data_IF_548801187854
#
_entry.id   IF_548801187854
#
_cell.length_a   1.000
_cell.length_b   1.000
_cell.length_c   1.000
_cell.angle_alpha   90.00
_cell.angle_beta   90.00
_cell.angle_gamma   90.00
#
_symmetry.space_group_name_H-M   'P 1'
#
loop_
_entity.id
_entity.type
_entity.pdbx_description
1 polymer ?
#
# COMPACT_ATOMS: atom_id res chain seq x y z
N UNK A 1 6.11 -6.99 -13.04
CA UNK A 1 5.72 -7.07 -11.42
C UNK A 1 4.09 -7.77 -10.96
N UNK A 2 4.09 -7.98 -9.99
CA UNK A 2 2.86 -8.66 -9.49
C UNK A 2 1.85 -7.97 -8.16
N UNK A 3 0.77 -8.00 -8.13
CA UNK A 3 -0.52 -7.23 -7.23
C UNK A 3 -1.06 -8.17 -6.92
N UNK A 4 -1.78 -7.81 -5.70
CA UNK A 4 -3.12 -8.92 -5.41
C UNK A 4 -4.14 -7.43 -5.09
N UNK A 5 -5.27 -8.04 -6.47
CA UNK A 5 -6.00 -6.74 -6.46
C UNK A 5 -6.92 -6.71 -4.86
N UNK A 6 -7.29 -8.02 -4.97
CA UNK A 6 -8.40 -8.36 -3.35
C UNK A 6 -7.32 -7.90 -2.10
N UNK A 7 -5.69 -8.18 -2.14
CA UNK A 7 -5.25 -7.62 -0.74
C UNK A 7 -4.43 -6.94 -1.36
N UNK A 8 -4.51 -5.39 -1.12
CA UNK A 8 -3.93 -4.28 -1.60
C UNK A 8 -2.59 -4.29 -1.46
N UNK A 9 -1.40 -3.93 -1.49
CA UNK A 9 -0.30 -3.78 -1.01
C UNK A 9 0.57 -5.14 -0.77
N UNK A 10 0.32 -6.28 -0.91
CA UNK A 10 0.60 -7.05 -1.37
C UNK A 10 1.14 -7.74 -3.08
N UNK A 11 2.29 -7.22 -3.07
CA UNK A 11 3.04 -6.57 -4.11
C UNK A 11 4.27 -7.62 -4.57
N UNK A 12 4.97 -7.74 -5.49
CA UNK A 12 6.40 -8.33 -5.92
C UNK A 12 6.52 -7.80 -7.16
N UNK A 13 7.88 -7.88 -7.62
CA UNK A 13 8.80 -7.77 -8.60
C UNK A 13 9.78 -8.75 -8.88
N UNK A 14 9.60 -9.15 -10.14
CA UNK A 14 11.12 -10.18 -10.77
C UNK A 14 11.24 -10.31 -12.08
N UNK A 15 12.01 -10.89 -12.84
CA UNK A 15 12.54 -10.56 -13.77
C UNK A 15 11.48 -10.65 -15.15
N UNK A 16 10.96 -11.56 -14.71
CA UNK A 16 9.82 -12.14 -15.78
C UNK A 16 8.73 -12.13 -14.87
N UNK A 17 7.71 -12.08 -15.80
CA UNK A 17 6.05 -12.33 -14.74
C UNK A 17 5.89 -13.46 -14.23
N UNK A 18 6.28 -14.71 -14.99
CA UNK A 18 6.45 -16.07 -13.62
C UNK A 18 6.91 -15.87 -12.66
N UNK A 19 8.04 -15.37 -13.15
CA UNK A 19 9.13 -15.20 -11.36
C UNK A 19 8.36 -14.17 -10.56
N UNK A 20 7.71 -13.38 -11.25
CA UNK A 20 6.80 -12.08 -10.37
C UNK A 20 5.53 -12.85 -9.28
N UNK A 21 4.83 -13.25 -10.18
CA UNK A 21 3.91 -14.77 -9.21
C UNK A 21 4.63 -15.54 -8.31
N UNK A 22 5.43 -16.54 -8.81
CA UNK A 22 5.51 -17.24 -7.69
C UNK A 22 6.60 -16.21 -6.83
N UNK A 23 7.32 -15.25 -6.73
CA UNK A 23 7.64 -14.38 -5.83
C UNK A 23 6.57 -13.93 -5.23
N UNK A 24 5.64 -13.45 -5.87
CA UNK A 24 4.41 -12.82 -5.27
C UNK A 24 3.73 -13.77 -3.87
N UNK A 25 3.56 -15.13 -4.86
CA UNK A 25 3.10 -16.33 -3.68
C UNK A 25 3.78 -16.66 -2.45
N UNK A 26 5.14 -16.55 -3.30
CA UNK A 26 6.00 -17.03 -1.74
C UNK A 26 5.96 -16.52 -0.54
N UNK A 27 5.76 -14.79 -0.56
CA UNK A 27 5.18 -14.13 0.45
C UNK A 27 3.63 -13.81 0.89
N UNK A 28 2.93 -15.06 0.80
CA UNK A 28 1.56 -14.59 1.18
C UNK A 28 1.33 -15.15 2.48
N UNK A 29 2.78 -15.73 3.01
CA UNK A 29 2.91 -16.04 4.85
C UNK A 29 3.00 -14.66 5.34
N UNK A 30 3.80 -13.79 4.40
CA UNK A 30 4.35 -12.94 5.23
C UNK A 30 3.23 -11.63 5.16
N UNK A 31 2.37 -11.36 4.18
CA UNK A 31 0.94 -10.72 4.29
C UNK A 31 0.05 -11.26 5.45
N UNK A 32 0.35 -12.41 5.68
CA UNK A 32 -1.29 -13.25 6.75
C UNK A 32 -1.31 -12.02 7.97
N UNK A 33 -0.06 -11.44 8.42
CA UNK A 33 -0.19 -10.49 9.73
C UNK A 33 -1.09 -9.52 9.34
N UNK A 34 -1.36 -9.08 8.28
CA UNK A 34 -1.68 -7.73 7.56
C UNK A 34 -3.55 -7.92 7.46
N UNK A 35 -3.30 -9.40 7.42
CA UNK A 35 -4.98 -10.07 6.77
C UNK A 35 -5.56 -10.19 8.45
N UNK A 36 -4.66 -10.66 9.54
CA UNK A 36 -4.95 -10.77 10.87
C UNK A 36 -5.52 -9.62 11.43
N UNK A 37 -4.78 -8.22 11.54
CA UNK A 37 -5.04 -7.18 11.51
C UNK A 37 -5.84 -6.92 11.28
N UNK A 38 -6.27 -6.76 9.70
CA UNK A 38 -7.86 -6.29 9.15
C UNK A 38 -8.81 -7.26 9.56
N UNK A 39 -8.91 -8.93 10.86
CA UNK A 39 -9.57 -9.35 10.92
C UNK A 39 -10.59 -10.34 10.00
N UNK A 40 -9.31 -10.43 8.85
CA UNK A 40 -9.96 -10.88 7.45
C UNK A 40 -9.17 -12.39 7.63
N UNK A 41 -8.36 -12.92 8.39
CA UNK A 41 -7.40 -13.64 8.23
C UNK A 41 -8.13 -15.25 7.93
N UNK A 42 -9.08 -15.27 8.54
CA UNK A 42 -9.74 -16.83 7.26
C UNK A 42 -10.49 -16.21 6.13
N UNK A 43 -10.76 -15.41 5.97
CA UNK A 43 -11.00 -14.73 4.44
C UNK A 43 -9.45 -15.07 3.63
N UNK A 44 -8.45 -14.68 4.24
CA UNK A 44 -7.26 -14.78 3.26
C UNK A 44 -6.68 -15.61 3.15
N UNK A 45 -6.84 -16.58 4.10
CA UNK A 45 -6.36 -18.20 4.57
C UNK A 45 -7.56 -19.28 3.50
N UNK A 46 -8.12 -18.66 3.41
CA UNK A 46 -9.48 -19.68 2.82
C UNK A 46 -8.95 -19.16 0.89
N UNK A 47 -8.49 -18.35 0.97
CA UNK A 47 -8.47 -17.87 -0.74
C UNK A 47 -7.35 -18.84 -1.03
N UNK A 48 -7.81 -19.27 -2.89
CA UNK A 48 -7.20 -20.22 -3.53
C UNK A 48 -5.87 -19.47 -4.09
N UNK A 49 -5.30 -20.22 -4.99
CA UNK A 49 -3.92 -20.22 -5.21
C UNK A 49 -4.15 -18.81 -6.46
N UNK A 50 -3.61 -17.96 -6.59
CA UNK A 50 -3.23 -16.49 -7.45
C UNK A 50 -3.70 -17.06 -8.58
N UNK A 51 -4.97 -16.10 -9.10
CA UNK A 51 -4.87 -15.98 -10.38
C UNK A 51 -4.55 -14.71 -11.21
N UNK A 52 -4.64 -14.94 -12.59
CA UNK A 52 -4.07 -13.64 -12.94
C UNK A 52 -5.22 -13.05 -13.39
N UNK A 53 -5.70 -12.31 -13.06
CA UNK A 53 -7.21 -11.61 -13.79
C UNK A 53 -6.86 -10.39 -15.00
N UNK A 54 -5.64 -9.74 -15.29
CA UNK A 54 -5.23 -8.82 -16.28
C UNK A 54 -3.55 -8.98 -16.27
N UNK A 55 -3.33 -8.93 -17.14
CA UNK A 55 -1.69 -8.29 -17.49
C UNK A 55 -2.05 -7.45 -18.69
N UNK A 56 -0.93 -6.31 -18.28
CA UNK A 56 -0.72 -5.20 -19.06
C UNK A 56 1.12 -4.77 -18.64
N UNK A 57 0.99 -3.49 -19.62
CA UNK A 57 2.41 -3.46 -20.29
C UNK A 57 2.20 -1.91 -19.48
N UNK A 58 3.06 -1.83 -18.10
CA UNK A 58 2.83 -0.53 -17.65
C UNK A 58 4.04 0.28 -18.01
N UNK A 59 4.06 1.40 -17.56
CA UNK A 59 4.87 2.39 -17.92
C UNK A 59 6.23 1.92 -16.75
N UNK A 60 7.34 2.89 -17.96
CA UNK A 60 8.95 2.06 -17.66
C UNK A 60 9.22 2.25 -16.67
N UNK A 61 8.96 3.04 -15.73
CA UNK A 61 9.30 3.45 -13.77
C UNK A 61 8.32 2.18 -12.94
N UNK A 62 7.15 1.44 -14.00
CA UNK A 62 6.59 0.54 -12.70
C UNK A 62 7.13 -0.50 -12.22
N UNK A 63 8.41 -1.13 -13.03
CA UNK A 63 9.17 -2.48 -12.72
C UNK A 63 10.17 -2.23 -11.79
N UNK A 64 10.55 -0.50 -11.61
CA UNK A 64 11.95 0.06 -11.06
C UNK A 64 11.26 0.50 -9.13
N UNK A 65 10.20 0.87 -9.44
CA UNK A 65 9.49 1.76 -8.34
C UNK A 65 9.21 0.98 -7.99
N UNK A 66 8.38 -0.51 -7.95
CA UNK A 66 7.73 -0.77 -7.25
C UNK A 66 5.99 -0.73 -7.41
N UNK A 67 6.01 0.48 -8.31
CA UNK A 67 4.22 1.15 -8.14
C UNK A 67 3.93 0.95 -9.58
N UNK A 68 2.14 0.41 -9.44
CA UNK A 68 1.65 0.72 -10.48
C UNK A 68 0.98 1.81 -10.84
N UNK A 69 1.29 2.50 -12.08
CA UNK A 69 1.20 3.95 -12.52
C UNK A 69 0.04 3.05 -13.65
N UNK A 70 -0.64 2.07 -13.82
CA UNK A 70 -1.48 1.39 -14.63
C UNK A 70 -2.41 1.07 -13.94
N UNK A 71 -3.39 1.49 -13.02
CA UNK A 71 -4.42 0.46 -12.44
C UNK A 71 -5.51 -0.34 -13.40
N UNK A 72 -5.71 -1.55 -12.66
CA UNK A 72 -6.65 -2.46 -13.56
C UNK A 72 -7.92 -1.97 -13.67
N UNK A 73 -8.04 -2.07 -15.12
CA UNK A 73 -9.37 -2.03 -15.82
C UNK A 73 -10.65 -2.21 -14.32
N UNK A 74 -10.52 -2.95 -13.70
CA UNK A 74 -11.32 -3.45 -12.36
C UNK A 74 -11.64 -2.39 -11.56
N UNK A 75 -10.28 -1.99 -11.18
CA UNK A 75 -10.11 -0.73 -10.02
C UNK A 75 -10.51 1.12 -10.78
N UNK A 76 -10.85 1.30 -11.98
CA UNK A 76 -11.12 2.17 -13.00
C UNK A 76 -12.77 2.54 -11.90
N UNK A 77 -13.62 1.76 -11.60
CA UNK A 77 -15.34 2.02 -11.34
C UNK A 77 -15.42 2.74 -10.07
N UNK A 78 -16.51 2.89 -9.70
CA UNK A 78 -16.65 3.43 -8.61
C UNK A 78 -16.78 2.48 -7.37
N UNK A 79 -16.33 3.02 -6.03
CA UNK A 79 -16.35 1.29 -5.17
C UNK A 79 -17.65 1.59 -4.74
N UNK A 80 -18.10 0.48 -4.16
CA UNK A 80 -19.23 0.42 -2.93
C UNK A 80 -18.93 0.60 -1.58
N UNK A 81 -19.59 0.81 -0.83
CA UNK A 81 -18.93 1.89 0.46
C UNK A 81 -18.75 0.06 1.11
N UNK A 82 -19.10 -1.48 1.04
CA UNK A 82 -18.51 -2.23 1.79
C UNK A 82 -17.13 -2.24 0.82
N UNK A 83 -16.77 -1.93 -0.04
CA UNK A 83 -15.40 -2.34 -0.94
C UNK A 83 -14.49 -1.10 -0.13
N UNK A 84 -14.88 0.35 -0.07
CA UNK A 84 -14.12 1.20 0.67
C UNK A 84 -13.66 0.66 1.50
N UNK A 85 -14.94 0.29 2.60
CA UNK A 85 -14.89 0.23 4.01
C UNK A 85 -13.66 -1.17 4.46
N UNK A 86 -13.54 -2.46 3.24
CA UNK A 86 -12.76 -3.52 3.63
C UNK A 86 -11.48 -2.78 3.12
N UNK A 87 -10.79 -1.47 2.51
CA UNK A 87 -10.18 -1.35 1.91
C UNK A 87 -9.52 -0.14 3.16
N UNK A 88 -9.88 0.48 3.51
CA UNK A 88 -9.45 1.43 4.21
C UNK A 88 -9.46 0.66 5.99
N UNK A 89 -10.12 -0.64 6.09
CA UNK A 89 -9.72 -1.98 7.29
C UNK A 89 -8.20 -2.20 7.05
N UNK A 90 -7.95 -2.75 5.27
CA UNK A 90 -6.78 -3.03 4.70
C UNK A 90 -5.37 -2.13 5.22
N UNK A 91 -5.97 -0.70 4.53
CA UNK A 91 -4.73 0.37 4.71
C UNK A 91 -4.59 0.61 6.54
N UNK A 92 -5.47 0.80 7.46
CA UNK A 92 -5.17 0.31 8.87
C UNK A 92 -4.51 -0.32 9.30
N UNK A 93 -4.71 -1.66 8.96
CA UNK A 93 -3.82 -2.60 8.93
C UNK A 93 -2.30 -2.75 8.47
N UNK A 94 -2.22 -2.15 7.70
CA UNK A 94 -0.67 -1.93 7.08
C UNK A 94 -0.22 -1.07 7.69
N UNK A 95 -1.07 0.27 8.08
CA UNK A 95 0.09 1.27 8.70
C UNK A 95 0.43 0.82 10.13
N UNK A 96 -0.44 -0.41 10.89
CA UNK A 96 -0.31 -1.04 12.12
C UNK A 96 1.07 -2.05 12.09
N UNK A 97 0.89 -2.62 10.83
CA UNK A 97 1.76 -3.55 10.65
C UNK A 97 3.48 -2.79 10.77
N UNK A 98 2.95 -1.49 10.02
CA UNK A 98 4.59 -0.84 9.44
C UNK A 98 4.85 -0.16 10.86
N UNK A 99 4.43 -0.01 11.62
CA UNK A 99 4.68 0.83 12.83
C UNK A 99 5.11 -0.29 13.73
N UNK A 100 4.50 -1.14 14.06
CA UNK A 100 5.37 -2.58 14.85
C UNK A 100 6.32 -2.57 14.52
N UNK A 101 6.64 -3.02 12.57
CA UNK A 101 7.96 -3.52 12.31
C UNK A 101 8.92 -2.23 12.76
N UNK A 102 8.45 -0.99 12.10
CA UNK A 102 9.64 0.13 12.33
C UNK A 102 10.36 0.28 13.99
N UNK A 103 9.14 -0.34 14.46
CA UNK A 103 9.26 -0.24 16.45
C UNK A 103 10.14 -1.06 16.63
N UNK A 104 10.05 -2.23 16.19
CA UNK A 104 11.06 -3.87 16.50
C UNK A 104 12.14 -3.86 16.08
N UNK A 105 12.87 -3.13 14.77
CA UNK A 105 14.02 -3.19 13.87
C UNK A 105 14.61 -2.25 14.23
N UNK A 106 16.41 -2.58 14.17
CA UNK A 106 17.30 -1.96 14.30
C UNK A 106 16.98 -0.46 13.42
N UNK A 107 17.82 0.57 13.78
CA UNK A 107 18.21 1.48 13.25
C UNK A 107 18.42 1.63 11.68
N UNK A 108 20.06 0.97 11.48
CA UNK A 108 20.55 0.31 10.95
C UNK A 108 19.70 -0.95 9.85
N UNK A 109 19.93 -0.86 8.88
CA UNK A 109 18.89 -2.10 8.29
C UNK A 109 20.08 -2.94 7.58
N UNK A 110 19.89 -3.79 7.21
CA UNK A 110 20.87 -5.11 5.93
C UNK A 110 20.77 -4.49 4.70
N UNK A 111 22.13 -4.16 3.93
CA UNK A 111 22.41 -3.88 2.71
C UNK A 111 21.71 -4.65 1.83
N UNK A 112 21.08 -4.26 0.85
CA UNK A 112 20.72 -5.19 -0.43
C UNK A 112 21.87 -5.62 -0.83
N UNK A 113 22.24 -6.41 -2.06
CA UNK A 113 22.88 -7.29 -2.62
C UNK A 113 23.82 -6.71 -3.39
N UNK A 114 23.41 -5.35 -3.50
CA UNK A 114 24.15 -3.96 -4.85
C UNK A 114 24.82 -3.41 -3.66
N UNK A 115 24.76 -3.77 -2.38
CA UNK A 115 25.38 -2.63 -1.43
C UNK A 115 24.25 -1.15 -1.12
N UNK A 116 23.17 -1.24 -1.46
CA UNK A 116 22.17 -0.12 -1.66
C UNK A 116 20.94 -0.24 -0.64
N UNK A 117 20.39 0.21 0.03
CA UNK A 117 19.26 0.65 0.94
C UNK A 117 19.28 1.74 1.74
N UNK A 118 17.82 1.94 2.14
CA UNK A 118 17.62 3.20 3.26
C UNK A 118 17.56 2.82 4.61
N UNK A 119 18.60 3.04 5.98
CA UNK A 119 18.21 2.94 7.29
C UNK A 119 16.84 3.20 7.30
N UNK A 120 16.02 2.31 8.53
CA UNK A 120 15.01 2.51 8.59
C UNK A 120 14.13 3.74 8.84
N UNK A 121 14.61 4.81 9.82
CA UNK A 121 13.94 5.79 10.05
C UNK A 121 14.15 6.64 8.54
N UNK A 122 14.91 6.77 7.53
CA UNK A 122 14.99 6.92 5.70
C UNK A 122 13.87 6.38 5.52
N UNK A 123 13.20 5.11 5.48
CA UNK A 123 11.90 4.45 5.09
C UNK A 123 10.96 4.94 5.72
N UNK A 124 11.28 5.16 6.81
CA UNK A 124 9.71 5.89 7.67
C UNK A 124 9.59 7.12 7.46
N UNK A 125 10.60 7.88 6.77
CA UNK A 125 10.06 9.24 6.40
C UNK A 125 9.59 9.12 4.90
N UNK A 126 10.57 8.44 4.20
CA UNK A 126 10.31 8.24 2.44
C UNK A 126 8.34 7.58 2.66
N UNK A 127 7.97 7.24 3.14
CA UNK A 127 7.10 5.96 3.03
C UNK A 127 5.67 7.04 4.17
N UNK A 128 6.50 7.85 4.51
CA UNK A 128 4.91 9.03 5.22
C UNK A 128 5.06 10.05 4.40
N UNK A 129 6.44 10.54 3.51
CA UNK A 129 6.22 11.87 2.87
C UNK A 129 5.64 11.08 1.50
N UNK A 130 5.53 10.19 1.00
CA UNK A 130 4.64 9.57 -0.63
C UNK A 130 3.31 9.51 0.06
N UNK A 131 2.86 9.04 1.38
CA UNK A 131 1.49 9.13 1.48
C UNK A 131 0.61 10.26 1.46
N UNK A 132 1.48 11.21 2.11
CA UNK A 132 1.13 12.67 2.09
C UNK A 132 1.04 13.56 1.07
N UNK A 133 2.17 12.98 0.20
CA UNK A 133 2.70 14.25 -1.12
C UNK A 133 2.25 13.40 -2.22
N UNK A 134 1.74 12.53 -2.27
CA UNK A 134 1.47 11.75 -3.45
C UNK A 134 0.06 10.97 -3.51
N UNK A 135 -0.13 10.76 -3.28
CA UNK A 135 -1.32 9.94 -2.24
C UNK A 135 -2.35 10.36 -2.19
N UNK A 136 -1.97 11.15 -0.67
CA UNK A 136 -3.05 11.94 -0.47
C UNK A 136 -3.40 12.89 -1.34
N UNK A 137 -2.99 13.85 -2.23
CA UNK A 137 -3.74 14.61 -2.89
C UNK A 137 -4.51 14.18 -4.05
N UNK A 138 -4.02 13.02 -4.23
CA UNK A 138 -5.49 11.95 -5.30
C UNK A 138 -6.92 12.06 -4.72
N UNK A 139 -7.29 12.47 -3.45
CA UNK A 139 -8.16 12.70 -2.98
C UNK A 139 -8.47 14.44 -2.34
N UNK A 140 -7.68 15.14 -2.90
CA UNK A 140 -8.00 16.54 -2.41
C UNK A 140 -7.49 17.09 -1.02
N UNK A 141 -6.44 16.26 -0.65
CA UNK A 141 -6.03 16.78 0.86
C UNK A 141 -4.53 17.23 0.30
N UNK A 142 -3.87 18.09 1.70
CA UNK A 142 -2.50 18.52 1.50
C UNK A 142 -2.10 18.53 2.50
N UNK A 143 -1.53 17.73 3.16
CA UNK A 143 -0.77 17.56 4.79
C UNK A 143 0.91 18.51 4.30
N UNK A 144 1.05 19.70 5.63
CA UNK A 144 2.71 19.68 5.67
C UNK A 144 3.35 18.73 6.08
N UNK A 145 4.23 18.14 5.45
CA UNK A 145 5.36 17.24 5.26
C UNK A 145 5.76 16.87 6.65
N UNK A 146 6.08 17.95 7.53
CA UNK A 146 6.67 17.99 8.76
C UNK A 146 5.97 17.58 9.97
N UNK A 147 4.84 17.91 9.77
CA UNK A 147 3.52 18.15 10.19
C UNK A 147 3.24 16.29 10.56
N UNK A 148 3.06 15.06 9.46
CA UNK A 148 2.84 13.93 9.80
C UNK A 148 4.39 13.30 10.27
N UNK A 149 5.41 14.08 10.40
CA UNK A 149 6.85 13.07 11.24
C UNK A 149 6.38 13.47 12.26
N UNK A 150 5.73 13.35 13.02
CA UNK A 150 5.43 13.30 14.90
C UNK A 150 4.56 12.32 14.72
N UNK A 151 4.57 11.74 16.18
CA UNK A 151 3.26 10.45 16.38
C UNK A 151 2.09 11.40 16.40
N UNK A 152 1.58 12.49 16.99
CA UNK A 152 0.19 13.19 17.31
C UNK A 152 -0.45 13.44 15.61
N UNK A 153 0.93 14.06 14.80
CA UNK A 153 0.62 14.56 13.16
C UNK A 153 0.21 13.24 12.29
N UNK A 154 1.25 12.47 13.07
CA UNK A 154 0.68 11.10 11.67
C UNK A 154 -0.66 10.89 11.89
N UNK A 155 -1.01 10.62 13.24
CA UNK A 155 -2.81 10.30 13.51
C UNK A 155 -3.19 10.95 13.07
N UNK A 156 -3.31 12.07 13.27
CA UNK A 156 -4.26 13.35 12.19
C UNK A 156 -4.58 13.14 11.07
N UNK A 157 -2.93 12.73 10.35
CA UNK A 157 -3.02 12.81 9.11
C UNK A 157 -3.32 11.94 8.55
N UNK A 158 -3.55 10.57 9.28
CA UNK A 158 -4.35 9.38 8.76
C UNK A 158 -5.86 9.39 9.02
N UNK A 159 -5.95 9.72 10.24
CA UNK A 159 -7.64 9.92 10.09
C UNK A 159 -7.94 11.07 8.99
N UNK A 160 -7.71 11.90 9.24
CA UNK A 160 -8.02 12.83 7.77
C UNK A 160 -7.86 12.23 6.58
N UNK A 161 -6.96 11.75 6.23
CA UNK A 161 -6.96 11.03 4.78
C UNK A 161 -8.15 9.71 4.62
N UNK A 162 -8.19 8.99 5.65
CA UNK A 162 -9.39 8.19 5.44
C UNK A 162 -10.92 8.76 5.29
N UNK A 163 -11.10 10.15 6.08
CA UNK A 163 -11.85 10.92 5.97
C UNK A 163 -12.11 11.44 4.60
N UNK A 164 -11.18 11.98 3.75
CA UNK A 164 -11.13 12.69 2.27
C UNK A 164 -11.16 11.50 1.49
N UNK A 165 -10.56 9.83 1.54
CA UNK A 165 -10.96 8.89 0.95
C UNK A 165 -12.80 8.75 1.01
N UNK A 166 -13.45 9.07 2.22
CA UNK A 166 -14.78 8.74 1.97
C UNK A 166 -15.87 9.72 1.14
N UNK A 167 -15.33 10.72 1.39
CA UNK A 167 -15.46 12.07 1.10
C UNK A 167 -15.55 12.32 -0.93
N UNK A 168 -14.31 11.76 -0.91
CA UNK A 168 -14.06 11.52 -2.32
C UNK A 168 -14.92 10.13 -3.24
N UNK A 169 -15.10 9.32 -2.58
CA UNK A 169 -15.78 8.33 -2.65
C UNK A 169 -17.43 8.26 -3.03
N UNK A 170 -17.58 9.40 -1.90
CA UNK A 170 -19.06 9.85 -2.20
C UNK A 170 -19.70 10.56 -3.16
N UNK A 171 -18.42 11.41 -3.71
CA UNK A 171 -18.62 12.63 -5.05
C UNK A 171 -18.38 13.42 -4.19
N UNK A 172 -18.06 13.77 -2.87
CA UNK A 172 -18.28 14.95 -2.19
C UNK A 172 -16.80 15.43 -2.32
N UNK A 173 -15.60 14.78 -2.94
CA UNK A 173 -14.78 15.43 -2.25
C UNK A 173 -14.30 16.64 -3.52
N UNK A 174 -13.16 17.67 -3.69
CA UNK A 174 -12.81 18.08 -4.34
C UNK A 174 -11.70 17.14 -4.89
N UNK A 175 -11.54 17.01 -6.42
CA UNK A 175 -10.48 16.52 -7.38
C UNK A 175 -9.94 18.11 -7.62
N UNK A 176 -8.14 17.32 -7.31
CA UNK A 176 -7.06 18.12 -7.52
C UNK A 176 -6.76 18.01 -9.41
N UNK A 177 -7.08 18.84 -9.47
CA UNK A 177 -6.78 18.99 -11.74
C UNK A 177 -5.05 19.48 -11.41
#
# INVERSE_FOLDING_TARGET
>A
MAFSLDWPGWSRGAKTDDLALETLESYRARYRPVARLAKMVREFDAAGPLEVVEDRVGPGSTDFWGISFAPSSTEQGPMSKAELDRGIALLRACWTFFDDVAARVSPELRKGPRGGGRDRDRIIRHTIRTESEEFAKQVGLRIPDEAALTPEGLRAHRETYVAAMREYNAGEGKRMR
#
